data_IF_303587258442
#
_entry.id   IF_303587258442
#
_cell.length_a   1.000
_cell.length_b   1.000
_cell.length_c   1.000
_cell.angle_alpha   90.00
_cell.angle_beta   90.00
_cell.angle_gamma   90.00
#
_symmetry.space_group_name_H-M   'P 1'
#
loop_
_entity.id
_entity.type
_entity.pdbx_description
1 polymer ?
#
# COMPACT_ATOMS: atom_id res chain seq x y z
N UNK A 1 46.81 -3.16 -5.16
CA UNK A 1 46.50 -2.03 -5.55
C UNK A 1 45.04 -2.43 -5.29
N UNK A 2 44.50 -2.50 -4.36
CA UNK A 2 43.07 -2.46 -3.49
C UNK A 2 41.77 -1.41 -3.90
N UNK A 3 41.02 -1.78 -5.09
CA UNK A 3 39.99 -1.07 -5.70
C UNK A 3 39.05 -1.12 -4.60
N UNK A 4 39.13 -0.25 -3.58
CA UNK A 4 37.83 0.28 -2.68
C UNK A 4 37.27 1.53 -3.31
N UNK A 5 36.16 1.49 -4.02
CA UNK A 5 35.61 2.48 -4.95
C UNK A 5 34.82 2.96 -3.68
N UNK A 6 33.98 3.90 -4.09
CA UNK A 6 32.94 4.30 -3.17
C UNK A 6 31.90 3.45 -3.58
N UNK A 7 31.37 2.73 -2.83
CA UNK A 7 29.48 1.81 -3.14
C UNK A 7 29.03 3.09 -3.44
N UNK A 8 27.88 2.44 -4.05
CA UNK A 8 26.63 3.77 -4.31
C UNK A 8 25.88 3.84 -3.04
N UNK A 9 26.36 4.19 -2.19
CA UNK A 9 25.66 4.70 -1.35
C UNK A 9 24.20 5.40 -1.15
N UNK A 10 23.68 6.32 -2.63
CA UNK A 10 22.71 7.04 -1.95
C UNK A 10 21.44 6.55 -2.45
N UNK A 11 21.29 5.16 -2.89
CA UNK A 11 19.92 4.59 -2.74
C UNK A 11 19.56 3.38 -1.78
N UNK A 12 20.51 3.97 -0.30
CA UNK A 12 20.31 3.45 1.02
C UNK A 12 19.50 3.93 1.73
N UNK A 13 19.77 5.59 1.82
CA UNK A 13 19.02 6.50 2.40
C UNK A 13 17.18 7.16 1.59
N UNK A 14 17.63 6.52 0.70
CA UNK A 14 16.31 6.70 -0.04
C UNK A 14 15.20 5.23 0.06
N UNK A 15 16.02 4.36 0.25
CA UNK A 15 15.18 2.99 0.47
C UNK A 15 14.79 2.78 2.00
N UNK A 16 15.33 3.54 2.85
CA UNK A 16 14.70 3.64 4.23
C UNK A 16 13.49 4.26 4.90
N UNK A 17 13.44 5.78 3.86
CA UNK A 17 12.02 6.92 3.15
C UNK A 17 11.28 6.02 3.09
N UNK A 18 9.79 5.89 2.94
CA UNK A 18 8.82 5.53 2.19
C UNK A 18 8.70 6.77 1.09
N UNK A 19 8.72 7.82 1.66
CA UNK A 19 8.51 9.35 0.98
C UNK A 19 9.88 9.27 -0.36
N UNK A 20 11.24 8.88 -0.04
CA UNK A 20 11.78 9.42 -0.95
C UNK A 20 12.36 8.38 -1.97
N UNK A 21 11.74 7.00 -1.60
CA UNK A 21 11.50 5.95 -2.62
C UNK A 21 9.94 6.53 -3.12
N UNK A 22 8.90 7.03 -2.81
CA UNK A 22 8.01 7.59 -3.92
C UNK A 22 8.41 8.72 -5.06
N UNK A 23 9.00 9.29 -3.99
CA UNK A 23 9.84 10.26 -5.23
C UNK A 23 10.75 10.08 -6.27
N UNK A 24 11.72 9.43 -5.96
CA UNK A 24 12.73 8.21 -6.72
C UNK A 24 12.20 7.74 -8.14
N UNK A 25 10.94 7.16 -7.10
CA UNK A 25 10.43 6.27 -8.33
C UNK A 25 9.16 7.01 -9.63
N UNK A 26 8.64 8.54 -9.05
CA UNK A 26 7.99 9.18 -9.92
C UNK A 26 9.56 9.77 -10.95
N UNK A 27 10.02 10.21 -10.41
CA UNK A 27 11.51 11.20 -11.34
C UNK A 27 11.72 9.78 -12.47
N UNK A 28 11.96 8.64 -12.23
CA UNK A 28 12.28 7.32 -13.27
C UNK A 28 11.05 7.30 -13.87
N UNK A 29 10.15 7.53 -13.28
CA UNK A 29 8.57 7.16 -14.34
C UNK A 29 8.22 8.29 -15.03
N UNK A 30 8.36 9.68 -14.64
CA UNK A 30 8.67 10.51 -15.91
C UNK A 30 9.77 10.69 -16.83
N UNK A 31 10.63 10.23 -16.62
CA UNK A 31 12.01 9.87 -17.87
C UNK A 31 11.24 8.56 -18.35
N UNK A 32 10.67 7.53 -17.97
CA UNK A 32 10.45 6.57 -18.74
C UNK A 32 9.24 6.93 -19.80
N UNK A 33 8.09 7.80 -19.08
CA UNK A 33 6.88 7.92 -20.23
C UNK A 33 7.94 9.03 -21.23
N UNK A 34 9.03 9.96 -21.16
CA UNK A 34 9.58 11.08 -22.18
C UNK A 34 10.32 9.82 -23.09
N UNK A 35 10.86 8.81 -22.76
CA UNK A 35 11.53 7.97 -23.50
C UNK A 35 10.10 6.97 -24.25
N UNK A 36 9.08 6.39 -23.56
CA UNK A 36 7.88 6.29 -24.14
C UNK A 36 7.71 7.18 -25.23
N UNK A 37 7.40 8.45 -25.25
CA UNK A 37 6.96 9.06 -26.12
C UNK A 37 8.20 9.04 -26.94
N UNK A 38 9.45 9.18 -27.37
CA UNK A 38 10.19 8.92 -28.29
C UNK A 38 10.29 7.57 -28.88
N UNK A 39 9.96 6.72 -28.22
CA UNK A 39 10.18 5.34 -28.56
C UNK A 39 8.69 5.16 -29.66
N UNK A 40 7.50 5.78 -29.29
CA UNK A 40 6.26 6.15 -29.80
C UNK A 40 6.32 6.31 -31.40
N UNK A 41 7.14 7.84 -31.19
CA UNK A 41 8.09 8.39 -32.69
C UNK A 41 8.42 7.22 -33.49
N UNK A 42 9.66 6.87 -32.82
CA UNK A 42 10.54 5.53 -33.38
C UNK A 42 9.86 4.88 -33.93
N UNK A 43 8.78 4.09 -33.61
CA UNK A 43 7.55 2.94 -34.06
C UNK A 43 6.84 3.51 -35.30
N UNK A 44 6.64 4.54 -35.24
CA UNK A 44 5.95 5.52 -36.39
C UNK A 44 6.87 5.31 -37.22
N UNK A 45 8.33 6.28 -37.50
CA UNK A 45 8.83 6.29 -38.50
C UNK A 45 9.63 4.92 -38.73
N UNK A 46 9.94 4.21 -38.08
CA UNK A 46 10.49 2.89 -38.35
C UNK A 46 9.00 1.65 -39.38
N UNK A 47 8.08 2.38 -38.65
CA UNK A 47 7.00 1.35 -39.44
C UNK A 47 6.71 1.88 -41.12
N UNK A 48 7.25 3.75 -41.33
CA UNK A 48 6.88 4.62 -42.62
C UNK A 48 8.41 3.88 -43.53
N UNK A 49 9.40 3.75 -42.81
CA UNK A 49 10.40 3.27 -43.63
C UNK A 49 10.57 1.57 -44.02
N UNK A 50 10.42 1.24 -42.80
CA UNK A 50 10.55 -0.53 -43.33
C UNK A 50 9.53 -1.01 -44.66
N UNK A 51 8.09 -0.33 -44.36
CA UNK A 51 7.12 -0.84 -45.28
C UNK A 51 6.88 0.67 -46.46
N UNK A 52 8.28 1.21 -46.82
CA UNK A 52 8.42 2.07 -48.19
C UNK A 52 9.31 1.20 -48.51
N UNK A 53 10.46 0.67 -47.86
CA UNK A 53 11.47 -0.17 -48.66
C UNK A 53 11.20 -1.34 -49.46
N UNK A 54 10.79 -1.27 -50.65
CA UNK A 54 10.30 -1.67 -51.70
C UNK A 54 12.00 -2.38 -52.40
N UNK A 55 12.13 -3.89 -52.77
CA UNK A 55 12.91 -4.44 -53.98
C UNK A 55 12.36 -4.34 -54.99
N UNK A 56 13.19 -4.38 -56.01
CA UNK A 56 12.63 -4.86 -57.59
C UNK A 56 11.69 -5.83 -57.66
N UNK A 57 11.02 -6.10 -57.96
CA UNK A 57 10.02 -7.25 -57.93
C UNK A 57 8.96 -7.15 -56.93
N UNK A 58 8.85 -6.76 -56.02
CA UNK A 58 8.33 -6.87 -54.54
C UNK A 58 6.97 -6.45 -55.39
N UNK A 59 6.01 -7.27 -55.11
CA UNK A 59 4.40 -7.07 -55.29
C UNK A 59 3.98 -5.33 -53.72
N UNK A 60 3.15 -4.93 -53.35
CA UNK A 60 2.89 -4.18 -52.55
C UNK A 60 3.09 -4.41 -50.76
N UNK A 61 2.56 -6.08 -50.44
CA UNK A 61 2.31 -6.36 -49.58
C UNK A 61 3.77 -6.93 -48.96
N UNK A 62 4.99 -7.36 -49.68
CA UNK A 62 6.08 -8.01 -49.37
C UNK A 62 7.06 -6.90 -48.63
N UNK A 63 7.18 -5.87 -48.77
CA UNK A 63 7.62 -4.78 -47.92
C UNK A 63 7.06 -4.85 -46.73
N UNK A 64 5.77 -4.81 -46.50
CA UNK A 64 5.17 -4.87 -45.09
C UNK A 64 5.13 -6.15 -44.54
N UNK A 65 5.14 -7.53 -44.99
CA UNK A 65 5.74 -8.57 -44.26
C UNK A 65 7.02 -8.38 -43.86
N UNK A 66 7.84 -7.79 -44.63
CA UNK A 66 8.88 -8.02 -43.68
C UNK A 66 9.19 -7.08 -42.74
N UNK A 67 8.72 -5.92 -43.06
CA UNK A 67 8.69 -4.58 -41.57
C UNK A 67 7.64 -5.36 -40.26
N UNK A 68 6.82 -6.59 -40.42
CA UNK A 68 6.19 -6.80 -39.27
C UNK A 68 6.75 -7.16 -38.06
N UNK A 69 8.46 -7.98 -38.17
CA UNK A 69 8.69 -8.64 -37.15
C UNK A 69 9.72 -7.04 -36.25
N UNK A 70 9.80 -6.23 -37.08
CA UNK A 70 10.46 -4.99 -36.90
C UNK A 70 9.37 -3.78 -35.59
N UNK A 71 7.93 -4.03 -36.56
CA UNK A 71 7.13 -3.44 -35.60
C UNK A 71 6.47 -3.96 -34.19
N UNK A 72 6.49 -5.23 -34.92
CA UNK A 72 6.15 -6.38 -33.17
C UNK A 72 6.91 -6.24 -32.06
N UNK A 73 8.04 -5.87 -32.69
CA UNK A 73 9.61 -6.32 -31.60
C UNK A 73 9.29 -4.70 -30.85
N UNK A 74 9.04 -3.66 -31.71
CA UNK A 74 8.94 -2.29 -30.88
C UNK A 74 7.43 -2.10 -30.23
N UNK A 75 6.39 -2.27 -30.97
CA UNK A 75 5.25 -2.53 -29.87
C UNK A 75 5.56 -3.38 -28.75
N UNK A 76 6.32 -4.43 -28.67
CA UNK A 76 6.17 -5.09 -27.44
C UNK A 76 7.26 -3.93 -26.35
N UNK A 77 8.11 -4.05 -27.09
CA UNK A 77 8.93 -2.99 -25.97
C UNK A 77 7.75 -1.89 -25.28
N UNK A 78 7.19 -0.69 -26.12
CA UNK A 78 6.33 0.25 -25.62
C UNK A 78 5.39 -0.73 -24.42
N UNK A 79 4.96 -1.96 -25.01
CA UNK A 79 4.04 -2.68 -23.97
C UNK A 79 5.00 -3.16 -22.27
N UNK A 80 6.08 -3.62 -22.37
CA UNK A 80 6.97 -3.56 -21.43
C UNK A 80 6.87 -1.83 -20.57
N UNK A 81 7.22 -0.98 -21.12
CA UNK A 81 7.61 0.03 -20.97
C UNK A 81 6.08 0.60 -19.98
N UNK A 82 4.78 0.48 -20.74
CA UNK A 82 3.86 0.60 -19.89
C UNK A 82 3.53 -0.02 -18.47
N UNK A 83 3.89 -1.96 -18.44
CA UNK A 83 3.95 -2.55 -17.70
C UNK A 83 4.92 -1.92 -16.39
N UNK A 84 6.04 -1.55 -16.61
CA UNK A 84 6.75 -1.18 -15.87
C UNK A 84 6.82 0.16 -14.95
N UNK A 85 5.87 1.08 -15.81
CA UNK A 85 5.63 2.23 -15.04
C UNK A 85 4.31 2.00 -14.02
N UNK A 86 3.57 1.32 -14.23
CA UNK A 86 2.89 0.33 -14.01
C UNK A 86 3.06 -0.13 -12.51
N UNK A 87 4.31 -1.15 -12.61
CA UNK A 87 4.95 -1.85 -11.46
C UNK A 87 5.78 -0.58 -10.78
N UNK A 88 6.11 0.36 -10.99
CA UNK A 88 6.82 1.39 -10.30
C UNK A 88 5.70 1.83 -9.08
N UNK A 89 4.57 2.49 -10.01
CA UNK A 89 3.74 3.46 -9.44
C UNK A 89 2.94 1.74 -8.01
N UNK A 90 2.49 1.08 -8.54
CA UNK A 90 2.35 -0.66 -7.30
C UNK A 90 3.33 -0.75 -6.33
N UNK A 91 5.02 -0.34 -6.62
CA UNK A 91 5.68 -0.54 -5.93
C UNK A 91 5.68 0.63 -4.72
N UNK A 92 5.79 1.77 -5.64
CA UNK A 92 5.75 2.92 -4.40
C UNK A 92 4.58 2.61 -3.51
N UNK A 93 3.56 2.69 -4.03
CA UNK A 93 1.97 2.33 -3.05
C UNK A 93 2.20 1.31 -1.99
N UNK A 94 2.86 -0.08 -2.26
CA UNK A 94 3.05 -1.22 -1.39
C UNK A 94 4.36 -0.65 -0.59
N UNK A 95 5.04 0.29 -1.06
CA UNK A 95 6.42 0.53 0.15
C UNK A 95 5.34 1.28 1.32
N UNK A 96 4.65 2.39 1.00
CA UNK A 96 4.20 2.63 1.93
C UNK A 96 3.23 2.59 2.74
N UNK A 97 1.85 1.60 2.38
CA UNK A 97 1.65 0.73 3.06
C UNK A 97 2.18 -0.28 3.76
N UNK A 98 3.53 -0.94 3.54
CA UNK A 98 4.05 -1.56 4.73
C UNK A 98 4.54 -0.65 5.55
N UNK A 99 5.25 0.39 5.46
CA UNK A 99 5.79 1.52 6.32
C UNK A 99 4.48 2.01 7.31
N UNK A 100 3.41 2.09 6.93
CA UNK A 100 2.06 2.16 8.05
C UNK A 100 1.69 0.90 9.01
N UNK A 101 2.08 0.30 8.44
CA UNK A 101 1.57 -1.48 8.87
C UNK A 101 2.97 -1.80 10.07
N UNK A 102 4.01 -1.38 10.18
CA UNK A 102 4.86 -1.04 10.88
C UNK A 102 4.44 -0.72 11.89
N UNK A 103 4.21 0.92 11.70
CA UNK A 103 3.36 2.02 12.77
C UNK A 103 2.35 1.59 13.72
N UNK A 104 1.56 0.57 12.71
CA UNK A 104 0.41 0.36 13.59
C UNK A 104 0.72 -1.00 14.75
N UNK A 105 1.67 -1.79 13.97
CA UNK A 105 1.98 -3.39 14.44
C UNK A 105 3.10 -2.25 16.13
N UNK A 106 3.89 -1.47 15.76
CA UNK A 106 4.28 -0.81 17.30
C UNK A 106 3.18 0.22 17.84
N UNK A 107 1.92 0.58 17.06
CA UNK A 107 1.02 1.08 18.27
C UNK A 107 0.47 -0.42 19.13
N UNK A 108 -0.17 -1.21 18.50
CA UNK A 108 -0.59 -2.50 19.00
C UNK A 108 -0.36 -2.84 19.97
N UNK A 109 1.73 -2.68 20.12
CA UNK A 109 2.00 -3.28 20.76
C UNK A 109 2.05 -2.64 22.40
N UNK A 110 2.31 -1.58 21.82
CA UNK A 110 2.53 -0.61 23.30
C UNK A 110 1.13 -0.51 24.08
N UNK A 111 -0.26 -0.54 23.17
CA UNK A 111 -1.51 -0.39 23.85
C UNK A 111 -1.76 -1.98 24.54
N UNK A 112 -1.34 -3.27 24.16
CA UNK A 112 -1.26 -4.20 24.40
C UNK A 112 -0.20 -4.00 25.97
N UNK A 113 0.43 -3.84 26.35
CA UNK A 113 1.42 -3.60 27.20
C UNK A 113 0.75 -2.81 28.27
N UNK A 114 -0.02 -1.18 27.57
CA UNK A 114 -0.57 -0.76 28.81
C UNK A 114 -1.88 -1.79 29.30
N UNK A 115 -2.37 -2.20 28.74
CA UNK A 115 -3.79 -3.24 28.53
C UNK A 115 -3.00 -3.89 30.19
N UNK A 116 -2.28 -5.16 29.90
CA UNK A 116 -1.23 -6.00 30.28
C UNK A 116 -0.85 -5.38 31.74
N UNK A 117 -0.62 -4.27 31.82
CA UNK A 117 -0.17 -3.10 32.81
C UNK A 117 -0.96 -3.21 33.68
N UNK A 118 -2.62 -2.54 33.43
CA UNK A 118 -3.56 -1.93 33.66
C UNK A 118 -4.45 -3.67 34.63
N UNK A 119 -4.14 -4.49 34.19
CA UNK A 119 -4.62 -5.78 34.84
C UNK A 119 -4.08 -6.67 35.67
N UNK A 120 -2.54 -6.52 35.79
CA UNK A 120 -1.79 -6.74 36.59
C UNK A 120 -2.06 -5.71 38.14
N UNK A 121 -1.75 -4.63 37.14
CA UNK A 121 -2.46 -3.45 38.83
C UNK A 121 -3.50 -3.33 38.65
N UNK A 122 -4.54 -4.03 38.75
CA UNK A 122 -5.92 -3.58 38.86
C UNK A 122 -6.24 -2.46 39.98
N UNK A 123 -6.04 -1.20 39.57
CA UNK A 123 -6.32 0.09 40.12
C UNK A 123 -7.59 -0.32 41.03
N UNK A 124 -7.62 -0.18 42.37
CA UNK A 124 -8.43 -0.40 43.38
C UNK A 124 -9.70 0.83 43.02
N UNK A 125 -10.65 0.12 42.72
CA UNK A 125 -11.76 0.72 42.76
C UNK A 125 -12.80 1.55 43.68
N UNK A 126 -12.21 2.63 43.71
CA UNK A 126 -12.68 3.51 45.00
C UNK A 126 -14.15 3.54 45.08
N UNK A 127 -14.81 2.78 45.95
CA UNK A 127 -16.23 2.70 45.87
C UNK A 127 -16.56 3.83 46.59
N UNK A 128 -17.34 4.29 45.64
CA UNK A 128 -18.00 5.85 45.85
C UNK A 128 -18.23 6.03 47.42
N UNK A 129 -18.12 7.21 47.94
CA UNK A 129 -17.61 7.05 49.88
C UNK A 129 -19.12 7.07 50.08
N UNK A 130 -19.27 5.63 50.95
CA UNK A 130 -20.11 5.54 51.97
C UNK A 130 -20.48 6.23 52.37
N UNK A 131 -22.26 7.42 52.22
CA UNK A 131 -22.56 8.08 53.15
C UNK A 131 -23.01 7.35 54.44
N UNK A 132 -22.18 8.25 55.54
CA UNK A 132 -21.86 7.67 56.54
C UNK A 132 -23.76 7.11 57.35
N UNK A 133 -23.37 6.12 58.18
CA UNK A 133 -24.26 5.65 58.84
C UNK A 133 -25.41 6.79 60.10
N UNK A 134 -26.19 6.79 59.64
CA UNK A 134 -27.46 8.05 60.53
C UNK A 134 -28.82 6.67 60.50
N UNK A 135 -28.96 5.80 61.72
CA UNK A 135 -29.99 5.01 61.77
C UNK A 135 -31.55 5.95 61.36
N UNK A 136 -32.05 4.91 60.94
CA UNK A 136 -33.85 4.17 61.83
C UNK A 136 -34.63 2.76 61.13
N UNK A 137 -34.59 2.35 62.40
CA UNK A 137 -35.39 1.28 62.27
C UNK A 137 -36.88 1.38 61.53
N UNK A 138 -36.86 0.50 60.21
CA UNK A 138 -37.91 1.37 59.79
C UNK A 138 -38.56 -0.09 58.70
N UNK A 139 -39.34 -1.06 59.49
CA UNK A 139 -40.12 -2.12 58.10
C UNK A 139 -40.62 -0.97 57.08
N UNK A 140 -40.35 -1.81 55.70
CA UNK A 140 -41.13 -2.04 54.16
C UNK A 140 -40.39 -2.65 53.73
N UNK A 141 -41.37 -3.67 52.89
CA UNK A 141 -41.15 -4.21 51.83
C UNK A 141 -41.07 -3.70 50.60
N UNK A 142 -40.13 -4.36 49.96
CA UNK A 142 -40.24 -4.36 48.14
C UNK A 142 -39.29 -3.57 47.74
N UNK A 143 -38.41 -4.44 46.85
CA UNK A 143 -37.30 -4.16 45.94
C UNK A 143 -36.55 -4.68 45.08
N UNK A 144 -36.68 -5.87 44.87
CA UNK A 144 -35.57 -6.99 44.02
C UNK A 144 -36.01 -6.48 42.66
N UNK A 145 -34.83 -5.27 42.74
CA UNK A 145 -34.86 -5.21 40.77
C UNK A 145 -34.07 -6.05 40.40
N UNK A 146 -34.27 -6.62 38.88
CA UNK A 146 -33.47 -7.61 38.39
C UNK A 146 -31.97 -7.64 37.88
N UNK A 147 -31.13 -8.28 37.97
CA UNK A 147 -29.97 -8.18 38.39
C UNK A 147 -29.58 -8.34 36.16
N UNK A 148 -30.38 -8.53 35.70
CA UNK A 148 -30.25 -8.83 34.22
C UNK A 148 -31.12 -8.42 33.19
N UNK A 149 -31.12 -8.19 31.98
CA UNK A 149 -31.93 -7.43 31.02
C UNK A 149 -32.74 -8.64 30.13
N UNK A 150 -32.19 -10.12 30.62
CA UNK A 150 -32.57 -11.41 30.38
C UNK A 150 -33.76 -11.69 31.04
N UNK A 151 -34.37 -11.75 32.66
CA UNK A 151 -35.27 -12.29 33.05
C UNK A 151 -36.60 -11.39 32.63
N UNK A 152 -36.70 -10.26 31.49
CA UNK A 152 -38.02 -10.19 31.43
C UNK A 152 -38.82 -10.98 30.45
N UNK A 153 -39.02 -11.93 30.46
CA UNK A 153 -40.15 -13.07 29.82
C UNK A 153 -40.10 -14.20 29.91
N UNK A 154 -40.95 -14.32 30.54
CA UNK A 154 -42.51 -15.58 30.93
C UNK A 154 -43.11 -15.47 32.23
N UNK A 155 -44.53 -15.47 31.51
CA UNK A 155 -45.98 -15.54 32.01
C UNK A 155 -46.24 -14.15 32.87
N UNK A 156 -47.79 -14.15 31.83
CA UNK A 156 -48.89 -14.72 32.77
C UNK A 156 -50.03 -14.49 31.27
N UNK A 157 -50.67 -16.19 31.36
CA UNK A 157 -52.06 -16.14 30.82
C UNK A 157 -52.31 -16.39 28.98
#
# INVERSE_FOLDING_TARGET
>A
MNSNGPRPAPLRDVAQSPEATARYLADIQRVLLDIGANLEILARETRVHCRGTSVEGDRWYHAQLRARPVEKALKDVLKSLNSLTEGLEKSAYKRRAHDETVVNTARTRKEKELEAARKKHPQPIQAAPNSGEGGDTGQNSGYGGPASIYDLGKKSA
#
